data_IF_862279323054
#
_entry.id   IF_862279323054
#
_cell.length_a   1.000
_cell.length_b   1.000
_cell.length_c   1.000
_cell.angle_alpha   90.00
_cell.angle_beta   90.00
_cell.angle_gamma   90.00
#
_symmetry.space_group_name_H-M   'P 1'
#
loop_
_entity.id
_entity.type
_entity.pdbx_description
1 polymer ?
#
# COMPACT_ATOMS: atom_id res chain seq x y z
N UNK A 1 39.60 -26.89 6.29
CA UNK A 1 38.25 -26.29 6.25
C UNK A 1 37.75 -25.78 7.65
N UNK A 2 37.96 -24.78 8.11
CA UNK A 2 38.38 -23.75 8.84
C UNK A 2 36.84 -22.85 8.88
N UNK A 3 35.87 -23.45 9.96
CA UNK A 3 34.54 -22.45 9.45
C UNK A 3 35.12 -21.14 10.84
N UNK A 4 34.87 -19.69 9.90
CA UNK A 4 34.81 -19.03 10.28
C UNK A 4 33.76 -18.35 11.13
N UNK A 5 33.26 -18.51 12.49
CA UNK A 5 32.42 -18.11 12.80
C UNK A 5 32.26 -16.42 13.15
N UNK A 6 31.40 -15.44 11.92
CA UNK A 6 31.14 -14.57 12.04
C UNK A 6 30.22 -13.70 13.54
N UNK A 7 31.36 -13.03 14.31
CA UNK A 7 30.82 -12.56 15.57
C UNK A 7 30.52 -10.91 15.48
N UNK A 8 29.19 -10.94 15.25
CA UNK A 8 28.38 -9.90 15.44
C UNK A 8 28.72 -9.21 16.35
N UNK A 9 28.86 -7.67 16.50
CA UNK A 9 29.05 -6.93 18.06
C UNK A 9 28.06 -6.76 18.49
N UNK A 10 27.28 -7.00 19.57
CA UNK A 10 26.47 -6.85 20.75
C UNK A 10 26.35 -5.08 20.85
N UNK A 11 25.29 -4.64 20.03
CA UNK A 11 25.24 -3.27 20.61
C UNK A 11 24.60 -3.10 21.65
N UNK A 12 25.62 -1.78 22.83
CA UNK A 12 25.12 -1.63 24.22
C UNK A 12 23.53 -1.45 24.26
N UNK A 13 22.98 -2.59 25.60
CA UNK A 13 21.90 -2.63 25.55
C UNK A 13 20.94 -1.49 26.12
N UNK A 14 20.38 -0.64 25.61
CA UNK A 14 19.86 0.55 26.44
C UNK A 14 19.50 0.63 28.05
N UNK A 15 20.02 1.74 28.51
CA UNK A 15 19.65 1.38 29.99
C UNK A 15 17.90 1.90 30.20
N UNK A 16 17.89 1.18 31.17
CA UNK A 16 16.17 0.67 31.84
C UNK A 16 15.80 2.16 32.03
N UNK A 17 14.32 2.27 31.71
CA UNK A 17 13.71 3.54 31.79
C UNK A 17 13.82 4.01 33.62
N UNK A 18 13.50 4.91 33.84
CA UNK A 18 13.91 5.68 35.16
C UNK A 18 12.36 5.96 35.56
N UNK A 19 12.09 5.58 36.64
CA UNK A 19 10.34 5.79 37.32
C UNK A 19 10.04 7.19 37.23
N UNK A 20 9.08 7.48 36.72
CA UNK A 20 8.53 9.04 36.81
C UNK A 20 8.90 9.72 35.58
N UNK A 21 9.49 9.58 34.67
CA UNK A 21 9.65 10.13 33.31
C UNK A 21 8.21 9.84 32.47
N UNK A 22 7.80 11.13 32.31
CA UNK A 22 6.56 10.79 30.96
C UNK A 22 6.73 10.54 30.04
N UNK A 23 6.49 9.00 29.57
CA UNK A 23 6.85 8.54 28.23
C UNK A 23 6.07 8.61 27.60
N UNK A 24 6.66 8.82 26.44
CA UNK A 24 5.91 9.47 24.84
C UNK A 24 6.49 8.36 23.88
N UNK A 25 5.37 8.02 23.17
CA UNK A 25 5.38 6.97 21.78
C UNK A 25 5.45 7.63 20.71
N UNK A 26 6.14 7.02 19.66
CA UNK A 26 6.19 7.66 18.21
C UNK A 26 5.80 6.65 17.59
N UNK A 27 4.95 6.91 16.50
CA UNK A 27 4.60 6.06 15.34
C UNK A 27 4.49 6.74 14.05
N UNK A 28 4.58 6.08 12.56
CA UNK A 28 4.05 6.98 11.77
C UNK A 28 2.51 6.42 11.14
N UNK A 29 2.23 7.23 10.12
CA UNK A 29 0.35 7.31 10.09
C UNK A 29 0.65 7.45 8.43
N UNK A 30 0.20 6.40 8.02
CA UNK A 30 -0.24 7.07 6.74
C UNK A 30 -1.77 7.61 6.40
N UNK A 31 -1.63 8.85 5.82
CA UNK A 31 -2.97 9.09 5.30
C UNK A 31 -3.36 9.07 3.61
N UNK A 32 -3.96 7.80 3.92
CA UNK A 32 -3.92 7.53 2.00
C UNK A 32 -4.96 8.31 1.05
N UNK A 33 -6.08 9.46 1.40
CA UNK A 33 -6.53 10.09 0.99
C UNK A 33 -6.07 11.41 0.35
N UNK A 34 -4.65 11.94 1.21
CA UNK A 34 -3.65 12.91 0.38
C UNK A 34 -2.49 12.54 0.04
N UNK A 35 -2.58 10.92 0.42
CA UNK A 35 -0.96 10.33 -0.07
C UNK A 35 0.29 10.66 0.87
N UNK A 36 0.15 10.84 2.06
CA UNK A 36 0.78 11.17 2.73
C UNK A 36 1.55 11.18 4.28
N UNK A 37 2.40 11.15 4.41
CA UNK A 37 3.09 10.21 5.95
C UNK A 37 3.04 11.56 6.87
N UNK A 38 2.47 11.04 8.46
CA UNK A 38 2.85 12.18 9.58
C UNK A 38 3.14 10.88 10.69
N UNK A 39 4.55 11.77 11.27
CA UNK A 39 5.10 11.33 12.39
C UNK A 39 4.18 12.02 13.51
N UNK A 40 3.52 10.65 14.34
CA UNK A 40 2.79 10.91 15.15
C UNK A 40 3.47 10.56 16.73
N UNK A 41 3.08 11.87 17.32
CA UNK A 41 4.06 11.59 18.77
C UNK A 41 2.77 11.79 19.98
N UNK A 42 2.27 10.93 21.09
CA UNK A 42 1.74 10.49 21.97
C UNK A 42 2.49 10.76 23.00
N UNK A 43 2.52 12.26 23.96
CA UNK A 43 3.22 12.40 25.32
C UNK A 43 2.14 12.11 26.34
N UNK A 44 2.80 12.66 27.42
CA UNK A 44 1.98 12.10 28.74
C UNK A 44 1.30 10.74 29.04
N UNK A 45 2.14 9.72 28.47
CA UNK A 45 1.20 8.25 28.80
C UNK A 45 1.62 7.91 30.23
N UNK A 46 0.87 7.45 30.80
CA UNK A 46 1.00 6.45 31.93
C UNK A 46 1.38 5.58 31.77
N UNK A 47 1.97 4.56 32.92
CA UNK A 47 2.39 3.49 32.60
C UNK A 47 1.64 2.14 32.12
N UNK A 48 0.04 2.55 32.72
CA UNK A 48 -1.09 1.48 32.10
C UNK A 48 -1.56 1.87 30.44
N UNK A 49 -0.88 3.35 29.86
CA UNK A 49 -1.45 2.91 28.81
C UNK A 49 -0.60 2.42 27.97
N UNK A 50 0.60 2.46 28.19
CA UNK A 50 1.68 1.71 27.52
C UNK A 50 1.90 -0.09 27.62
N UNK A 51 1.29 -0.82 28.62
CA UNK A 51 1.02 -2.02 28.68
C UNK A 51 0.18 -2.57 27.78
N UNK A 52 -0.66 -1.09 27.30
CA UNK A 52 -1.91 -1.79 26.50
C UNK A 52 -1.10 -1.64 24.72
N UNK A 53 -0.11 -0.77 24.74
CA UNK A 53 0.68 -0.62 23.27
C UNK A 53 1.12 -1.73 22.77
N UNK A 54 1.72 -2.92 24.41
CA UNK A 54 2.34 -4.37 23.71
C UNK A 54 1.14 -5.71 23.27
N UNK A 55 0.44 -5.15 23.79
CA UNK A 55 -0.85 -5.98 23.73
C UNK A 55 -1.70 -6.53 23.08
N UNK A 56 -2.60 -7.31 22.58
CA UNK A 56 -3.14 -7.78 21.63
C UNK A 56 -4.69 -7.54 22.52
N UNK A 57 -5.61 -6.74 22.64
CA UNK A 57 -6.67 -6.26 23.39
C UNK A 57 -6.89 -4.86 23.56
N UNK A 58 -7.48 -4.16 22.97
CA UNK A 58 -8.50 -3.25 22.91
C UNK A 58 -8.62 -1.88 22.13
N UNK A 59 -9.60 -1.60 21.59
CA UNK A 59 -9.93 -0.80 20.41
C UNK A 59 -10.30 0.19 20.88
N UNK A 60 -10.32 0.78 22.29
CA UNK A 60 -10.91 1.74 23.00
C UNK A 60 -9.43 2.72 23.42
N UNK A 61 -8.96 2.68 23.55
CA UNK A 61 -7.61 4.65 23.75
C UNK A 61 -7.62 4.67 22.48
N UNK A 62 -7.23 4.35 21.69
CA UNK A 62 -6.91 4.73 20.21
C UNK A 62 -8.10 5.62 19.65
N UNK A 63 -9.25 5.30 20.09
CA UNK A 63 -10.49 5.88 19.48
C UNK A 63 -10.27 6.85 19.14
N UNK A 64 -9.82 7.85 20.43
CA UNK A 64 -9.42 9.71 20.40
C UNK A 64 -8.56 10.00 19.66
N UNK A 65 -7.20 9.44 19.71
CA UNK A 65 -6.24 9.90 19.28
C UNK A 65 -6.54 9.61 17.12
N UNK A 66 -8.00 8.84 16.69
CA UNK A 66 -7.56 8.13 15.41
C UNK A 66 -8.59 9.15 14.97
N UNK A 67 -9.76 9.69 15.73
CA UNK A 67 -10.83 10.93 15.10
C UNK A 67 -10.29 11.81 15.58
N UNK A 68 -9.46 12.54 16.64
CA UNK A 68 -8.47 13.78 16.40
C UNK A 68 -7.78 14.11 15.18
N UNK A 69 -7.25 12.87 14.89
CA UNK A 69 -6.21 12.91 13.76
C UNK A 69 -6.95 13.02 12.12
N UNK A 70 -8.51 12.25 12.16
CA UNK A 70 -8.61 12.49 10.81
C UNK A 70 -9.69 13.57 11.21
N UNK A 71 -10.15 14.02 11.90
CA UNK A 71 -10.41 15.15 11.85
C UNK A 71 -9.58 16.08 11.43
N UNK A 72 -8.18 16.34 12.19
CA UNK A 72 -7.36 17.41 11.46
C UNK A 72 -6.84 16.94 10.00
N UNK A 73 -6.64 16.19 9.44
CA UNK A 73 -6.42 15.65 8.30
C UNK A 73 -8.08 15.99 7.36
N UNK A 74 -9.02 15.38 7.46
CA UNK A 74 -10.27 15.72 6.84
C UNK A 74 -10.43 17.27 6.97
N UNK A 75 -9.99 18.23 7.57
CA UNK A 75 -10.33 19.38 7.61
C UNK A 75 -9.48 20.21 6.98
N UNK A 76 -8.63 19.94 6.12
CA UNK A 76 -7.32 20.23 5.46
C UNK A 76 -6.55 21.66 6.03
N UNK A 77 -6.41 21.92 7.27
CA UNK A 77 -6.03 22.89 7.99
C UNK A 77 -4.27 22.79 7.88
N UNK A 78 -3.73 21.47 8.29
CA UNK A 78 -2.57 21.44 8.12
C UNK A 78 -1.98 20.66 7.28
N UNK A 79 -1.57 21.49 5.92
CA UNK A 79 -1.19 20.46 4.70
C UNK A 79 -0.12 20.41 4.48
N UNK A 80 0.89 20.84 5.39
CA UNK A 80 2.10 20.84 5.00
C UNK A 80 3.01 20.24 6.92
N UNK A 81 2.06 19.47 7.79
CA UNK A 81 2.37 19.20 8.72
C UNK A 81 3.25 17.60 8.60
N UNK A 82 4.65 17.75 8.96
CA UNK A 82 5.53 16.43 9.40
C UNK A 82 5.15 15.77 10.56
N UNK A 83 4.70 16.24 11.15
CA UNK A 83 4.56 15.62 12.55
C UNK A 83 3.45 16.21 13.50
N UNK A 84 2.87 15.45 14.34
CA UNK A 84 1.64 15.90 14.92
C UNK A 84 1.95 14.87 16.73
N UNK A 85 1.86 16.43 17.50
CA UNK A 85 2.00 15.99 18.91
C UNK A 85 0.67 16.01 19.55
N UNK A 86 0.72 15.04 19.96
CA UNK A 86 -0.54 14.70 20.94
C UNK A 86 -0.72 14.06 22.34
N UNK A 87 -2.07 14.55 23.08
CA UNK A 87 -2.08 13.09 24.05
C UNK A 87 -2.79 11.99 24.12
N UNK A 88 -2.98 11.20 24.93
CA UNK A 88 -3.37 10.15 24.92
C UNK A 88 -5.47 10.27 24.55
N UNK A 89 -5.48 11.39 25.43
CA UNK A 89 -7.00 12.04 25.08
C UNK A 89 -7.28 12.31 23.92
N UNK A 90 -6.45 11.91 22.76
CA UNK A 90 -6.66 12.66 21.37
C UNK A 90 -6.40 14.62 21.35
N UNK A 91 -6.09 14.63 22.42
CA UNK A 91 -5.76 16.50 22.23
C UNK A 91 -4.49 16.82 21.53
N UNK A 92 -4.77 17.50 20.41
CA UNK A 92 -3.77 17.91 19.72
C UNK A 92 -3.30 19.08 20.73
N UNK A 93 -1.45 19.09 20.79
CA UNK A 93 -0.56 19.91 21.62
C UNK A 93 0.02 20.30 20.79
N UNK A 94 0.88 20.35 19.83
CA UNK A 94 1.07 20.54 18.38
C UNK A 94 1.36 20.31 16.74
N UNK A 95 1.75 20.70 16.08
CA UNK A 95 1.88 20.60 14.75
C UNK A 95 3.38 20.80 14.70
N UNK A 96 4.15 20.19 13.89
CA UNK A 96 5.75 20.70 13.09
C UNK A 96 5.31 20.58 11.16
N UNK A 97 5.81 21.38 10.63
CA UNK A 97 6.09 21.25 9.26
C UNK A 97 7.53 20.92 8.88
N UNK A 98 8.21 20.67 9.98
CA UNK A 98 9.82 20.59 9.71
C UNK A 98 10.35 19.60 8.90
N UNK A 99 10.89 19.74 7.83
CA UNK A 99 11.06 18.85 6.88
C UNK A 99 12.22 17.71 7.04
N UNK A 100 12.82 17.82 7.99
CA UNK A 100 13.76 16.63 8.89
C UNK A 100 12.85 15.89 9.53
N UNK A 101 11.55 16.04 9.93
CA UNK A 101 10.59 15.16 10.27
C UNK A 101 10.24 14.59 9.35
N UNK A 102 9.85 15.13 8.48
CA UNK A 102 9.19 14.47 6.81
C UNK A 102 9.87 12.60 7.02
N UNK A 103 9.09 12.16 7.49
CA UNK A 103 8.89 10.33 7.47
C UNK A 103 8.39 9.77 6.29
N UNK A 104 8.40 10.55 5.38
CA UNK A 104 7.54 10.10 3.39
C UNK A 104 8.68 9.32 3.38
N UNK A 105 8.53 7.84 3.17
CA UNK A 105 9.42 7.23 2.86
C UNK A 105 9.78 7.41 0.73
N UNK A 106 11.15 7.10 0.96
CA UNK A 106 11.58 7.49 -0.63
C UNK A 106 10.83 6.35 -1.78
N UNK A 107 10.27 6.18 -2.21
CA UNK A 107 10.01 5.45 -3.06
C UNK A 107 10.43 4.78 -4.30
N UNK A 108 11.23 4.25 -4.20
CA UNK A 108 12.37 3.78 -5.43
C UNK A 108 11.26 2.42 -6.20
N UNK A 109 11.42 3.51 -7.40
CA UNK A 109 10.26 3.18 -8.31
C UNK A 109 11.54 2.78 -9.71
N UNK A 110 11.50 0.83 -9.75
CA UNK A 110 12.39 0.49 -10.57
C UNK A 110 12.18 1.17 -12.27
N UNK A 111 13.77 1.21 -13.07
CA UNK A 111 13.46 1.36 -14.42
C UNK A 111 12.28 0.03 -15.30
N UNK A 112 11.81 0.43 -16.41
CA UNK A 112 10.85 -0.18 -16.75
C UNK A 112 11.66 -1.64 -17.08
N UNK A 113 13.17 -1.29 -18.12
CA UNK A 113 13.85 -2.86 -18.88
C UNK A 113 14.29 -3.49 -17.41
N UNK A 114 14.06 -3.12 -15.86
CA UNK A 114 14.59 -3.77 -15.19
C UNK A 114 13.24 -5.21 -15.20
N UNK A 115 12.46 -5.13 -15.27
CA UNK A 115 11.12 -5.74 -15.92
C UNK A 115 10.93 -6.73 -16.52
N UNK A 116 12.32 -7.00 -17.61
CA UNK A 116 11.96 -7.66 -18.82
C UNK A 116 10.98 -8.50 -19.21
N UNK A 117 9.98 -7.84 -19.49
CA UNK A 117 8.89 -8.07 -20.00
C UNK A 117 8.89 -8.74 -20.78
N UNK A 118 8.28 -10.16 -21.65
CA UNK A 118 8.56 -11.38 -22.73
C UNK A 118 7.93 -9.96 -23.90
N UNK A 119 9.11 -9.94 -24.81
CA UNK A 119 8.77 -9.18 -26.18
C UNK A 119 7.43 -10.03 -27.42
N UNK A 120 7.34 -11.22 -26.83
CA UNK A 120 5.81 -11.77 -26.94
C UNK A 120 4.66 -10.95 -26.68
N UNK A 121 4.90 -10.57 -25.26
CA UNK A 121 3.71 -9.46 -24.83
C UNK A 121 4.21 -8.02 -24.64
N UNK A 122 3.42 -7.45 -25.87
CA UNK A 122 3.52 -5.95 -25.77
C UNK A 122 2.60 -5.41 -24.90
N UNK A 123 2.62 -5.79 -23.79
CA UNK A 123 1.59 -4.08 -22.91
C UNK A 123 2.55 -2.98 -22.90
N UNK A 124 1.10 -2.47 -23.08
CA UNK A 124 1.21 -1.27 -23.35
C UNK A 124 1.64 0.15 -22.30
N UNK A 125 2.48 1.05 -22.51
CA UNK A 125 2.53 1.70 -21.34
C UNK A 125 1.75 3.00 -21.21
N UNK A 126 1.48 3.99 -19.76
CA UNK A 126 0.72 5.07 -20.24
C UNK A 126 1.61 5.72 -19.10
N UNK A 127 1.70 6.94 -19.41
CA UNK A 127 2.30 7.48 -18.27
C UNK A 127 1.37 8.07 -17.05
N UNK A 128 1.90 8.28 -15.58
CA UNK A 128 0.97 8.36 -14.55
C UNK A 128 -0.55 9.63 -14.58
N UNK A 129 0.45 10.69 -15.02
CA UNK A 129 -0.57 11.95 -15.62
C UNK A 129 -1.68 11.88 -16.77
N UNK A 130 -1.22 10.80 -17.20
CA UNK A 130 -2.53 10.36 -18.27
C UNK A 130 -3.67 10.04 -18.03
N UNK A 131 -3.61 9.60 -16.68
CA UNK A 131 -4.65 8.46 -15.66
C UNK A 131 -5.46 10.03 -15.11
N UNK A 132 -6.87 10.16 -15.07
CA UNK A 132 -7.52 10.77 -14.20
C UNK A 132 -8.12 9.97 -13.14
N UNK A 133 -7.71 10.34 -11.94
CA UNK A 133 -8.40 9.40 -10.94
C UNK A 133 -9.67 9.63 -10.35
N UNK A 134 -10.69 8.41 -10.21
CA UNK A 134 -12.17 9.04 -10.54
C UNK A 134 -12.71 8.59 -8.89
N UNK A 135 -12.11 7.71 -8.37
CA UNK A 135 -12.65 7.55 -6.63
C UNK A 135 -11.48 5.93 -6.86
N UNK A 136 -11.38 5.73 -5.19
CA UNK A 136 -10.68 4.78 -4.06
C UNK A 136 -11.20 3.74 -4.21
N UNK A 137 -10.86 2.24 -4.58
CA UNK A 137 -10.57 0.92 -3.65
C UNK A 137 -10.48 0.29 -2.27
N UNK A 138 -9.32 0.90 -2.18
CA UNK A 138 -8.57 1.18 -0.98
C UNK A 138 -7.28 1.34 -0.94
N UNK A 139 -6.21 1.25 -0.36
CA UNK A 139 -4.98 1.51 0.07
C UNK A 139 -4.30 1.33 -1.31
N UNK A 140 -3.47 1.88 -2.04
CA UNK A 140 -2.54 1.67 -3.43
C UNK A 140 -3.25 0.88 -5.06
N UNK A 141 -4.62 1.23 -4.70
CA UNK A 141 -5.87 0.60 -5.72
C UNK A 141 -6.36 2.14 -5.81
N UNK A 142 -6.77 2.60 -6.75
CA UNK A 142 -7.47 3.80 -7.24
C UNK A 142 -7.93 3.10 -8.88
N UNK A 143 -9.47 4.06 -9.03
CA UNK A 143 -10.23 3.63 -9.91
C UNK A 143 -9.67 4.80 -10.96
N UNK A 144 -9.35 4.92 -12.26
CA UNK A 144 -8.95 5.89 -12.98
C UNK A 144 -9.45 5.53 -14.02
N UNK A 145 -9.48 6.80 -15.33
CA UNK A 145 -10.00 6.84 -16.65
C UNK A 145 -8.55 7.46 -17.64
N UNK A 146 -7.95 7.02 -18.84
CA UNK A 146 -6.80 7.82 -19.41
C UNK A 146 -7.51 9.12 -19.85
N UNK A 147 -7.01 10.03 -19.93
CA UNK A 147 -7.34 11.10 -20.70
C UNK A 147 -7.90 11.12 -21.84
N UNK A 148 -7.04 10.16 -22.84
CA UNK A 148 -7.67 9.75 -24.22
C UNK A 148 -9.23 9.12 -24.05
N UNK A 149 -9.55 8.46 -22.98
CA UNK A 149 -10.78 7.81 -23.00
C UNK A 149 -11.55 8.44 -21.68
N UNK A 150 -11.78 9.42 -21.61
CA UNK A 150 -12.50 9.77 -19.79
C UNK A 150 -13.30 8.94 -19.52
N UNK A 151 -14.48 7.90 -20.41
CA UNK A 151 -15.72 7.54 -20.05
C UNK A 151 -15.04 5.99 -19.44
N UNK A 152 -13.11 5.74 -19.58
CA UNK A 152 -13.15 4.29 -19.60
C UNK A 152 -12.64 4.03 -17.84
N UNK A 153 -13.08 2.95 -17.41
CA UNK A 153 -12.85 2.75 -16.19
C UNK A 153 -11.82 1.82 -16.06
N UNK A 154 -10.27 1.75 -15.71
CA UNK A 154 -9.45 1.51 -15.44
C UNK A 154 -9.41 0.83 -13.65
N UNK A 155 -8.68 0.12 -13.28
CA UNK A 155 -8.03 -0.08 -12.02
C UNK A 155 -6.50 0.44 -11.93
N UNK A 156 -6.15 1.07 -11.23
CA UNK A 156 -4.57 1.50 -11.11
C UNK A 156 -4.09 0.36 -9.84
N UNK A 157 -3.57 0.04 -10.21
CA UNK A 157 -2.39 -0.72 -8.71
C UNK A 157 -1.13 0.05 -8.65
N UNK A 158 -0.90 0.45 -7.55
CA UNK A 158 0.33 1.53 -7.41
C UNK A 158 1.39 0.90 -5.90
N UNK A 159 2.23 1.83 -5.60
CA UNK A 159 2.63 1.13 -4.42
C UNK A 159 3.51 2.29 -3.76
N UNK A 160 4.14 2.95 -2.39
CA UNK A 160 4.82 4.07 -1.86
C UNK A 160 5.38 3.50 -1.40
N UNK A 161 5.31 2.22 -0.67
CA UNK A 161 6.02 1.91 0.40
C UNK A 161 7.10 0.11 -0.57
N UNK A 162 8.38 -0.05 -0.18
CA UNK A 162 9.30 -1.14 -0.69
C UNK A 162 8.74 -2.04 -0.23
N UNK A 163 7.90 -2.46 0.25
CA UNK A 163 7.21 -3.87 0.45
C UNK A 163 6.09 -3.96 -0.42
N UNK A 164 5.40 -3.06 -0.91
CA UNK A 164 4.39 -2.98 -1.88
C UNK A 164 5.54 -3.35 -3.11
N UNK A 165 6.18 -2.51 -3.39
CA UNK A 165 6.80 -2.50 -4.33
C UNK A 165 7.02 -4.05 -5.20
N UNK A 166 7.63 -5.15 -4.10
CA UNK A 166 7.72 -5.87 -4.23
C UNK A 166 6.57 -6.45 -5.24
N UNK A 167 5.46 -6.81 -3.91
CA UNK A 167 4.16 -7.13 -4.50
C UNK A 167 3.43 -6.40 -6.24
N UNK A 168 3.95 -5.27 -6.28
CA UNK A 168 3.80 -4.80 -7.69
C UNK A 168 4.66 -5.75 -8.95
N UNK A 169 5.84 -5.63 -8.47
CA UNK A 169 6.62 -6.28 -9.60
C UNK A 169 6.24 -7.79 -9.78
N UNK A 170 5.75 -8.70 -9.06
CA UNK A 170 5.45 -9.72 -8.96
C UNK A 170 4.44 -10.02 -9.55
N UNK A 171 3.63 -9.05 -9.47
CA UNK A 171 1.84 -8.73 -10.26
C UNK A 171 1.99 -8.60 -11.26
N UNK A 172 3.39 -7.62 -11.65
CA UNK A 172 3.10 -7.65 -13.12
C UNK A 172 4.01 -8.64 -14.30
N UNK A 173 5.35 -9.27 -13.04
CA UNK A 173 6.58 -10.44 -13.73
C UNK A 173 4.74 -11.69 -14.34
N UNK A 174 3.98 -11.90 -13.20
CA UNK A 174 2.75 -13.13 -13.08
C UNK A 174 2.37 -12.54 -14.34
N UNK A 175 1.34 -11.68 -14.61
CA UNK A 175 0.40 -11.59 -15.25
C UNK A 175 0.79 -11.06 -16.79
N UNK A 176 1.97 -10.58 -16.93
CA UNK A 176 2.46 -11.07 -17.96
C UNK A 176 2.87 -11.80 -18.90
N UNK A 177 3.17 -12.86 -17.72
CA UNK A 177 3.40 -14.61 -18.40
C UNK A 177 1.78 -14.97 -18.21
N UNK A 178 0.91 -14.57 -18.28
CA UNK A 178 -0.85 -15.04 -18.25
C UNK A 178 -1.61 -14.32 -18.89
N UNK A 179 -1.02 -13.16 -19.83
CA UNK A 179 -1.72 -12.53 -21.21
C UNK A 179 -2.63 -13.81 -21.92
N UNK A 180 -4.32 -13.32 -22.18
CA UNK A 180 -4.68 -14.51 -22.91
C UNK A 180 -4.93 -15.67 -22.19
N UNK A 181 -4.99 -15.19 -20.68
CA UNK A 181 -5.84 -16.34 -20.21
C UNK A 181 -7.09 -16.31 -19.60
N UNK A 182 -8.20 -17.41 -20.20
CA UNK A 182 -8.96 -16.79 -20.31
C UNK A 182 -10.38 -16.45 -19.00
N UNK A 183 -9.69 -16.77 -17.68
CA UNK A 183 -10.28 -16.84 -16.71
C UNK A 183 -9.24 -15.58 -15.56
N UNK A 184 -8.13 -14.75 -15.86
CA UNK A 184 -7.28 -13.96 -15.27
C UNK A 184 -7.31 -12.85 -15.93
N UNK A 185 -7.92 -11.67 -15.46
CA UNK A 185 -7.44 -10.09 -16.05
C UNK A 185 -6.29 -10.03 -16.43
N UNK A 186 -6.44 -9.29 -17.75
CA UNK A 186 -4.94 -8.67 -17.74
C UNK A 186 -4.56 -7.50 -17.39
N UNK A 187 -3.06 -8.02 -17.77
CA UNK A 187 -2.87 -5.89 -17.31
C UNK A 187 -2.90 -5.37 -18.55
N UNK A 188 -3.52 -4.10 -18.14
CA UNK A 188 -3.81 -3.48 -19.59
C UNK A 188 -2.62 -2.25 -20.17
N UNK A 189 -2.25 -1.92 -18.86
CA UNK A 189 -0.83 -1.02 -19.08
C UNK A 189 0.09 -1.11 -17.89
N UNK A 190 1.41 -1.11 -18.15
CA UNK A 190 2.35 -0.69 -17.60
C UNK A 190 2.03 0.82 -16.73
N UNK A 191 2.21 1.19 -15.83
CA UNK A 191 2.10 2.80 -15.44
C UNK A 191 3.66 3.67 -15.01
N UNK A 192 3.65 4.34 -15.63
CA UNK A 192 5.19 5.68 -15.71
C UNK A 192 5.17 6.36 -14.92
N UNK A 193 5.86 6.64 -14.01
CA UNK A 193 6.52 7.93 -13.80
C UNK A 193 6.66 9.13 -15.43
N UNK A 194 5.95 10.23 -15.10
CA UNK A 194 5.96 11.43 -15.91
C UNK A 194 7.40 11.74 -16.37
N UNK A 195 8.53 12.34 -15.14
CA UNK A 195 9.55 12.17 -14.90
C UNK A 195 10.62 11.80 -15.36
N UNK A 196 10.23 10.63 -14.21
CA UNK A 196 11.99 9.63 -13.96
C UNK A 196 11.53 7.96 -15.44
N UNK A 197 10.17 7.93 -16.37
CA UNK A 197 9.92 6.59 -16.81
C UNK A 197 9.92 5.95 -16.09
N UNK A 198 9.84 5.83 -14.70
CA UNK A 198 9.94 4.66 -14.02
C UNK A 198 8.81 3.84 -13.68
N UNK A 199 8.39 2.81 -13.34
CA UNK A 199 7.71 2.03 -12.77
C UNK A 199 7.06 2.44 -11.63
N UNK A 200 5.57 2.62 -11.77
CA UNK A 200 4.80 3.35 -10.49
C UNK A 200 3.82 2.42 -10.04
N UNK A 201 3.32 1.63 -11.15
CA UNK A 201 2.27 0.53 -11.33
C UNK A 201 1.65 -0.38 -12.04
N UNK A 202 0.67 -0.85 -12.27
CA UNK A 202 -0.54 -1.36 -13.52
C UNK A 202 -1.78 -0.85 -13.74
N UNK A 203 -2.32 -0.66 -14.69
CA UNK A 203 -3.47 -0.69 -14.97
C UNK A 203 -3.96 -2.19 -15.27
N UNK A 204 -5.74 -2.31 -14.98
CA UNK A 204 -6.55 -3.60 -14.72
C UNK A 204 -7.88 -3.06 -15.79
N UNK A 205 -8.55 -3.80 -16.73
CA UNK A 205 -10.02 -3.41 -16.74
C UNK A 205 -10.71 -3.31 -15.55
N UNK A 206 -11.64 -1.83 -15.50
CA UNK A 206 -12.23 -2.56 -13.90
C UNK A 206 -13.54 -3.65 -14.53
N UNK A 207 -13.82 -4.26 -13.14
CA UNK A 207 -14.91 -5.26 -13.14
C UNK A 207 -15.99 -4.70 -12.46
N UNK A 208 -17.35 -4.19 -13.00
CA UNK A 208 -18.38 -3.97 -11.84
C UNK A 208 -18.69 -5.28 -11.01
N UNK A 209 -18.54 -6.34 -11.05
CA UNK A 209 -18.97 -7.31 -10.09
C UNK A 209 -18.63 -7.40 -9.20
N UNK A 210 -17.33 -6.53 -8.65
CA UNK A 210 -17.19 -6.98 -6.98
C UNK A 210 -16.48 -7.85 -7.01
N UNK A 211 -16.51 -7.98 -5.43
CA UNK A 211 -15.35 -9.34 -5.00
C UNK A 211 -16.19 -10.39 -4.11
N UNK A 212 -16.29 -11.57 -4.26
CA UNK A 212 -16.69 -12.78 -3.65
C UNK A 212 -17.35 -12.66 -2.27
N UNK A 213 -16.43 -12.05 -1.17
CA UNK A 213 -16.76 -11.41 0.18
C UNK A 213 -18.28 -10.56 0.20
N UNK A 214 -18.27 -9.55 -0.86
CA UNK A 214 -19.58 -8.82 -0.80
C UNK A 214 -20.35 -9.03 -0.78
N UNK A 215 -20.41 -10.12 -2.36
CA UNK A 215 -21.44 -10.88 -3.09
C UNK A 215 -21.70 -12.47 -2.27
N UNK A 216 -21.00 -12.80 -0.92
CA UNK A 216 -21.76 -13.75 -0.08
C UNK A 216 -22.84 -13.67 0.44
N UNK A 217 -23.07 -12.25 0.81
CA UNK A 217 -24.39 -12.11 1.35
C UNK A 217 -25.22 -11.69 0.74
N UNK A 218 -24.90 -11.40 -0.61
CA UNK A 218 -26.00 -10.87 -1.39
C UNK A 218 -26.70 -11.91 -2.24
N UNK A 219 -26.12 -13.07 -2.75
CA UNK A 219 -26.19 -13.94 -4.11
C UNK A 219 -25.36 -15.49 -3.49
N UNK A 220 -26.75 -16.29 -3.68
CA UNK A 220 -25.86 -17.75 -3.95
C UNK A 220 -24.80 -17.76 -4.41
N UNK A 221 -23.73 -18.56 -3.78
CA UNK A 221 -22.78 -18.73 -4.45
C UNK A 221 -22.79 -20.08 -6.19
N UNK A 222 -22.44 -19.68 -7.07
CA UNK A 222 -22.65 -20.73 -8.24
C UNK A 222 -22.12 -21.37 -8.10
N UNK A 223 -22.09 -22.45 -8.72
CA UNK A 223 -21.62 -24.01 -9.08
C UNK A 223 -20.50 -22.85 -10.12
N UNK A 224 -20.93 -22.50 -11.50
CA UNK A 224 -20.17 -21.92 -12.34
C UNK A 224 -19.00 -20.99 -12.24
N UNK A 225 -19.08 -20.28 -10.91
CA UNK A 225 -18.25 -19.54 -10.49
C UNK A 225 -16.61 -20.18 -9.70
N UNK A 226 -17.29 -21.44 -9.00
CA UNK A 226 -16.43 -22.86 -8.91
C UNK A 226 -15.61 -23.42 -10.19
N UNK A 227 -16.09 -23.63 -11.24
CA UNK A 227 -15.68 -23.96 -12.25
C UNK A 227 -14.86 -23.24 -13.15
N UNK A 228 -15.26 -22.10 -13.04
CA UNK A 228 -14.49 -20.94 -13.93
C UNK A 228 -12.57 -20.67 -12.83
N UNK A 229 -13.19 -20.89 -11.32
CA UNK A 229 -11.60 -20.83 -10.63
C UNK A 229 -10.71 -21.76 -10.46
N UNK A 230 -11.80 -23.16 -10.57
CA UNK A 230 -10.53 -24.42 -10.74
C UNK A 230 -9.77 -24.61 -12.54
N UNK A 231 -10.68 -23.56 -13.52
CA UNK A 231 -10.22 -23.50 -14.77
C UNK A 231 -9.12 -22.73 -14.75
N UNK A 232 -8.66 -21.35 -13.95
CA UNK A 232 -7.68 -20.67 -13.86
C UNK A 232 -6.57 -21.41 -13.25
N UNK A 233 -6.71 -22.28 -12.50
CA UNK A 233 -5.91 -22.84 -11.60
C UNK A 233 -5.16 -24.09 -12.36
N UNK A 234 -5.70 -25.32 -13.09
CA UNK A 234 -5.94 -25.53 -14.06
C UNK A 234 -5.31 -25.70 -15.35
N UNK A 235 -5.72 -25.33 -16.05
CA UNK A 235 -4.69 -24.31 -17.22
C UNK A 235 -3.21 -23.96 -17.31
N UNK A 236 -2.82 -23.87 -15.99
CA UNK A 236 -1.35 -23.81 -16.09
C UNK A 236 -0.44 -25.41 -15.48
N UNK A 237 -1.33 -26.33 -15.35
CA UNK A 237 -0.91 -27.87 -15.49
C UNK A 237 -0.60 -28.50 -16.93
N UNK A 238 -1.32 -27.62 -18.15
CA UNK A 238 -0.74 -28.27 -19.50
C UNK A 238 0.79 -28.07 -19.89
N UNK A 239 1.88 -28.59 -19.75
CA UNK A 239 3.15 -28.32 -20.75
C UNK A 239 2.60 -27.71 -21.79
N UNK A 240 3.45 -26.53 -22.22
CA UNK A 240 3.23 -25.78 -23.85
C UNK A 240 3.26 -26.72 -24.86
N UNK A 241 2.27 -27.01 -25.62
CA UNK A 241 2.60 -28.14 -26.40
C UNK A 241 3.31 -27.56 -27.74
N UNK A 242 4.60 -27.83 -27.99
CA UNK A 242 5.21 -27.38 -29.00
C UNK A 242 5.01 -27.27 -30.52
N UNK A 243 4.48 -26.36 -30.87
CA UNK A 243 4.27 -26.62 -32.57
C UNK A 243 5.35 -26.49 -33.50
#
# INVERSE_FOLDING_TARGET
MEEHELRFPQLPTPPAPQPGSLQSVCYPVHDGDSRRWLQVKIVDLDDATLDTWGGARSYSPYAAIHNALAALLDSGREPDATMVVMKADGTIVSTSSDPSRDITPGTYYAPLADYQLPSSNKIPTIPRDHLIERGRFGPYTDVVAPISSPSDRLVFKHYEEDEEMTNVWFSIQIMAGLLGHPHIVPIQHVVLHEESGRVVGFTMPFLAGGNLERERTRRPFKLEWAKQLFQAIDDRSQPPVRR
#
